data_IF_964030684402
#
_entry.id   IF_964030684402
#
_cell.length_a   1.000
_cell.length_b   1.000
_cell.length_c   1.000
_cell.angle_alpha   90.00
_cell.angle_beta   90.00
_cell.angle_gamma   90.00
#
_symmetry.space_group_name_H-M   'P 1'
#
loop_
_entity.id
_entity.type
_entity.pdbx_description
1 polymer ?
#
# COMPACT_ATOMS: atom_id res chain seq x y z
N UNK A 1 14.28 6.96 -6.76
CA UNK A 1 13.89 6.08 -6.00
C UNK A 1 12.58 6.05 -6.00
N UNK A 2 12.58 4.55 -5.97
CA UNK A 2 11.46 4.17 -6.51
C UNK A 2 10.11 3.72 -5.28
N UNK A 3 9.26 3.92 -4.68
CA UNK A 3 8.47 3.33 -3.58
C UNK A 3 7.49 2.22 -4.22
N UNK A 4 7.11 1.11 -3.71
CA UNK A 4 6.10 -0.03 -4.31
C UNK A 4 4.86 0.14 -2.79
N UNK A 5 3.91 0.67 -3.25
CA UNK A 5 2.78 0.50 -2.51
C UNK A 5 2.63 -1.28 -2.95
N UNK A 6 2.29 -2.12 -1.71
CA UNK A 6 2.03 -3.24 -1.20
C UNK A 6 0.54 -3.52 -1.23
N UNK A 7 -0.08 -4.37 -1.29
CA UNK A 7 -1.34 -4.70 -0.31
C UNK A 7 -1.74 -6.00 -0.43
N UNK A 8 -2.12 -5.88 0.96
CA UNK A 8 -2.73 -7.27 1.90
C UNK A 8 -3.93 -7.61 2.10
N UNK A 9 -4.21 -8.59 1.41
CA UNK A 9 -4.96 -8.93 1.91
C UNK A 9 -5.68 -10.16 2.55
N UNK A 10 -6.35 -10.71 3.14
CA UNK A 10 -6.69 -11.85 3.93
C UNK A 10 -5.52 -13.43 3.68
N UNK A 11 -5.20 -13.48 2.64
CA UNK A 11 -4.33 -14.74 2.49
C UNK A 11 -2.99 -14.48 1.68
N UNK A 12 -2.73 -13.14 2.05
CA UNK A 12 -1.13 -12.89 1.81
C UNK A 12 -0.95 -11.49 1.25
N UNK A 13 0.31 -10.81 0.25
CA UNK A 13 0.37 -10.07 -0.81
C UNK A 13 -0.51 -10.26 -1.94
N UNK A 14 -1.81 -9.11 -2.01
CA UNK A 14 -2.43 -9.29 -3.05
C UNK A 14 -2.15 -8.88 -4.64
N UNK A 15 -1.17 -7.35 -4.44
CA UNK A 15 -0.97 -6.85 -5.47
C UNK A 15 0.37 -5.69 -4.66
N UNK A 16 1.95 -5.51 -5.73
CA UNK A 16 2.67 -4.38 -5.80
C UNK A 16 2.71 -3.58 -6.88
N UNK A 17 2.42 -2.27 -6.29
CA UNK A 17 2.50 -1.19 -7.03
C UNK A 17 3.51 0.36 -7.10
N UNK A 18 4.28 -0.03 -8.49
CA UNK A 18 5.89 0.93 -8.14
C UNK A 18 5.19 2.23 -8.47
N UNK A 19 6.11 2.95 -7.75
CA UNK A 19 5.76 4.46 -7.99
C UNK A 19 7.15 5.33 -7.86
N UNK A 20 7.08 6.65 -8.55
CA UNK A 20 8.14 7.69 -8.69
C UNK A 20 8.95 8.42 -7.08
N UNK A 21 7.58 8.64 -6.30
CA UNK A 21 7.37 9.70 -5.36
C UNK A 21 6.71 8.98 -3.92
N UNK A 22 7.31 8.76 -3.06
CA UNK A 22 6.46 8.37 -1.60
C UNK A 22 4.79 9.62 -1.48
N UNK A 23 4.67 10.45 -1.82
CA UNK A 23 3.51 11.28 -1.76
C UNK A 23 2.25 10.60 -3.11
N UNK A 24 2.95 10.40 -4.08
CA UNK A 24 1.76 9.63 -5.44
C UNK A 24 1.62 8.51 -4.51
N UNK A 25 2.54 7.40 -4.11
CA UNK A 25 2.55 5.71 -3.87
C UNK A 25 1.71 5.81 -2.21
N UNK A 26 1.17 7.21 -1.27
CA UNK A 26 0.44 7.56 -0.37
C UNK A 26 -1.24 7.84 -0.52
N UNK A 27 -0.73 8.99 -1.59
CA UNK A 27 -2.06 9.13 -2.34
C UNK A 27 -2.82 7.87 -2.89
N UNK A 28 -2.50 7.25 -3.59
CA UNK A 28 -2.76 6.04 -3.94
C UNK A 28 -3.25 5.14 -3.07
N UNK A 29 -2.62 4.91 -2.28
CA UNK A 29 -2.96 3.97 -1.28
C UNK A 29 -3.90 4.16 -0.48
N UNK A 30 -3.97 5.53 -0.16
CA UNK A 30 -5.58 6.35 0.75
C UNK A 30 -6.63 5.91 -0.35
N UNK A 31 -6.33 6.72 -1.07
CA UNK A 31 -7.40 6.76 -2.19
C UNK A 31 -8.53 4.85 -2.88
N UNK A 32 -7.01 4.50 -2.88
CA UNK A 32 -7.77 2.87 -2.59
C UNK A 32 -8.10 1.86 -2.28
N UNK A 33 -7.41 2.46 -0.82
CA UNK A 33 -8.03 1.72 0.34
C UNK A 33 -8.87 2.22 0.85
N UNK A 34 -9.78 3.41 0.72
CA UNK A 34 -10.84 3.55 0.94
C UNK A 34 -12.30 3.14 0.05
N UNK A 35 -11.96 2.80 -1.75
CA UNK A 35 -12.68 2.12 -2.76
C UNK A 35 -12.44 0.60 -2.57
N UNK A 36 -11.68 -0.22 -2.11
CA UNK A 36 -11.27 -1.36 -2.37
C UNK A 36 -11.58 -2.03 -0.84
N UNK A 37 -13.34 -1.81 -0.51
CA UNK A 37 -13.91 -2.49 0.06
C UNK A 37 -14.27 -3.81 0.90
N UNK A 38 -13.51 -4.81 -0.22
CA UNK A 38 -13.85 -6.16 0.34
C UNK A 38 -12.33 -6.91 -0.38
N UNK A 39 -12.10 -7.27 0.74
CA UNK A 39 -11.05 -8.24 0.51
C UNK A 39 -9.41 -7.70 1.01
N UNK A 40 -9.15 -6.31 0.92
CA UNK A 40 -7.80 -5.82 1.35
C UNK A 40 -7.79 -5.33 2.85
N UNK A 41 -7.01 -5.99 3.70
CA UNK A 41 -6.35 -5.80 5.52
C UNK A 41 -5.45 -5.03 5.43
N UNK A 42 -4.31 -4.65 4.77
CA UNK A 42 -3.62 -3.57 4.94
C UNK A 42 -2.92 -3.19 3.73
N UNK A 43 -2.38 -2.18 3.93
CA UNK A 43 -1.48 -1.57 2.66
C UNK A 43 -0.20 -1.08 3.29
N UNK A 44 0.66 -1.19 2.63
CA UNK A 44 2.08 -0.03 2.91
C UNK A 44 3.16 -0.01 1.61
N UNK A 45 3.75 1.47 2.12
CA UNK A 45 4.55 1.71 1.22
C UNK A 45 5.58 1.43 1.87
N UNK A 46 6.18 0.93 0.61
CA UNK A 46 7.98 0.78 0.98
C UNK A 46 9.28 1.57 -0.56
N UNK A 47 10.50 1.84 0.50
CA UNK A 47 11.31 2.09 -0.86
C UNK A 47 11.74 0.75 -1.22
N UNK A 48 12.48 1.29 -2.20
CA UNK A 48 13.82 0.23 -2.63
C UNK A 48 14.75 -0.55 -1.89
N UNK A 49 14.90 0.23 -1.01
CA UNK A 49 15.78 -0.07 0.66
C UNK A 49 14.99 -1.22 1.30
N UNK A 50 13.52 -1.33 1.14
CA UNK A 50 12.85 -1.85 2.00
C UNK A 50 11.96 -1.62 2.93
N UNK A 51 12.61 -0.21 3.26
CA UNK A 51 12.05 0.39 4.36
C UNK A 51 10.54 0.74 3.96
N UNK A 52 9.40 0.66 5.16
CA UNK A 52 8.11 1.23 5.31
C UNK A 52 8.23 2.20 5.79
N UNK A 53 7.59 3.04 5.11
CA UNK A 53 7.59 4.45 4.91
C UNK A 53 5.64 5.15 5.68
N UNK A 54 5.03 3.82 5.14
CA UNK A 54 3.68 4.01 5.42
C UNK A 54 3.12 2.77 5.45
N UNK A 55 2.14 2.71 5.98
CA UNK A 55 1.45 1.93 6.55
C UNK A 55 0.08 1.82 7.08
N UNK A 56 -1.09 1.12 7.16
CA UNK A 56 -2.45 1.41 7.06
C UNK A 56 -3.03 -0.10 6.99
N UNK A 57 -3.54 -0.31 8.24
CA UNK A 57 -4.26 -1.68 8.27
C UNK A 57 -5.93 -1.40 8.72
N UNK A 58 -6.70 -1.94 7.65
CA UNK A 58 -8.41 -1.52 7.88
C UNK A 58 -8.56 -2.83 9.35
N UNK A 59 -8.90 -1.75 10.47
CA UNK A 59 -9.38 -2.54 11.38
C UNK A 59 -10.27 -1.58 12.16
N UNK A 60 -11.63 -2.01 11.79
CA UNK A 60 -12.74 -1.59 12.48
C UNK A 60 -14.10 -2.67 12.13
#
# INVERSE_FOLDING_TARGET
MAFTVIWYGKHGILEKTPFDTEKAARDHALATFQDRKAGIVAVEVRKDDGTVVFSQAGGS
#
